data_IF_886818875381
#
_entry.id   IF_886818875381
#
_cell.length_a   1.000
_cell.length_b   1.000
_cell.length_c   1.000
_cell.angle_alpha   90.00
_cell.angle_beta   90.00
_cell.angle_gamma   90.00
#
_symmetry.space_group_name_H-M   'P 1'
#
loop_
_entity.id
_entity.type
_entity.pdbx_description
1 polymer ?
#
# COMPACT_ATOMS: atom_id res chain seq x y z
N UNK A 1 27.04 -2.37 -27.53
CA UNK A 1 26.22 -1.92 -27.99
C UNK A 1 24.98 -2.86 -27.84
N UNK A 2 24.28 -3.67 -26.92
CA UNK A 2 23.45 -4.59 -26.86
C UNK A 2 21.86 -4.28 -27.87
N UNK A 3 21.94 -5.32 -29.06
CA UNK A 3 20.76 -4.55 -29.91
C UNK A 3 19.15 -4.76 -28.86
N UNK A 4 18.09 -4.08 -29.56
CA UNK A 4 16.97 -4.31 -28.18
C UNK A 4 16.27 -5.51 -28.87
N UNK A 5 15.54 -6.16 -27.77
CA UNK A 5 14.75 -7.33 -28.65
C UNK A 5 13.66 -6.56 -29.68
N UNK A 6 12.71 -5.63 -29.62
CA UNK A 6 12.41 -4.59 -30.59
C UNK A 6 12.92 -4.63 -32.17
N UNK A 7 14.61 -4.39 -31.97
CA UNK A 7 14.93 -4.89 -33.17
C UNK A 7 15.19 -5.91 -34.05
N UNK A 8 15.57 -6.93 -33.13
CA UNK A 8 15.33 -8.54 -33.55
C UNK A 8 14.18 -8.68 -34.36
N UNK A 9 12.95 -8.09 -33.57
CA UNK A 9 11.82 -8.66 -34.43
C UNK A 9 11.03 -8.07 -35.50
N UNK A 10 12.12 -6.32 -35.94
CA UNK A 10 11.60 -5.84 -36.62
C UNK A 10 12.76 -6.65 -38.28
N UNK A 11 13.66 -7.27 -37.55
CA UNK A 11 14.36 -7.79 -39.34
C UNK A 11 14.04 -9.31 -39.14
N UNK A 12 13.46 -10.13 -38.46
CA UNK A 12 12.71 -11.39 -38.60
C UNK A 12 11.92 -11.46 -39.48
N UNK A 13 11.18 -10.08 -40.02
CA UNK A 13 10.07 -10.20 -40.60
C UNK A 13 10.03 -9.98 -41.71
N UNK A 14 11.30 -9.98 -42.58
CA UNK A 14 11.79 -9.75 -43.90
C UNK A 14 12.57 -11.22 -44.52
N UNK A 15 12.39 -12.30 -43.99
CA UNK A 15 12.92 -13.63 -44.28
C UNK A 15 11.23 -14.49 -44.51
N UNK A 16 10.61 -14.53 -45.36
CA UNK A 16 9.90 -15.69 -46.11
C UNK A 16 10.27 -17.23 -46.36
N UNK A 17 10.00 -17.92 -45.70
CA UNK A 17 10.43 -19.47 -45.95
C UNK A 17 11.18 -20.20 -45.21
N UNK A 18 10.83 -20.56 -43.99
CA UNK A 18 11.29 -21.55 -42.59
C UNK A 18 9.96 -21.93 -42.42
N UNK A 19 9.45 -23.29 -42.68
CA UNK A 19 8.36 -24.09 -41.74
C UNK A 19 9.35 -24.61 -40.78
N UNK A 20 9.10 -23.74 -39.77
CA UNK A 20 10.01 -24.12 -38.48
C UNK A 20 8.67 -25.08 -37.92
N UNK A 21 9.71 -25.99 -37.50
CA UNK A 21 8.56 -27.34 -36.93
C UNK A 21 8.66 -26.95 -35.04
N UNK A 22 7.80 -26.16 -35.04
CA UNK A 22 7.96 -25.81 -33.47
C UNK A 22 7.41 -27.02 -32.63
N UNK A 23 8.04 -27.87 -31.49
CA UNK A 23 7.72 -28.77 -30.80
C UNK A 23 6.51 -29.01 -30.38
N UNK A 24 5.71 -30.18 -30.05
CA UNK A 24 4.06 -30.42 -30.13
C UNK A 24 3.83 -29.79 -28.28
N UNK A 25 5.10 -29.30 -27.83
CA UNK A 25 4.98 -28.86 -26.38
C UNK A 25 5.18 -27.42 -26.55
N UNK A 26 4.79 -26.89 -27.18
CA UNK A 26 4.90 -25.21 -27.42
C UNK A 26 3.36 -24.80 -27.60
N UNK A 27 2.62 -25.94 -28.47
CA UNK A 27 0.66 -25.93 -28.76
C UNK A 27 0.48 -26.43 -27.37
N UNK A 28 -0.08 -25.66 -26.27
CA UNK A 28 -0.44 -26.58 -25.25
C UNK A 28 -1.63 -27.28 -25.33
N UNK A 29 -1.89 -28.67 -24.86
CA UNK A 29 -2.96 -29.35 -24.83
C UNK A 29 -4.43 -28.88 -25.43
N UNK A 30 -4.39 -28.90 -26.84
CA UNK A 30 -5.70 -28.71 -27.75
C UNK A 30 -7.20 -29.38 -26.60
N UNK A 31 -7.48 -29.04 -25.53
CA UNK A 31 -8.43 -29.91 -25.08
C UNK A 31 -9.17 -29.41 -23.66
N UNK A 32 -9.01 -28.22 -23.31
CA UNK A 32 -9.84 -27.90 -22.09
C UNK A 32 -9.61 -26.25 -22.48
N UNK A 33 -11.21 -25.69 -22.64
CA UNK A 33 -11.06 -24.61 -22.92
C UNK A 33 -11.35 -23.81 -22.06
N UNK A 34 -11.25 -23.84 -20.87
CA UNK A 34 -10.85 -23.19 -19.39
C UNK A 34 -9.50 -22.42 -19.47
N UNK A 35 -8.31 -22.81 -20.17
CA UNK A 35 -7.25 -22.12 -19.74
C UNK A 35 -6.92 -21.12 -21.32
N UNK A 36 -6.89 -20.31 -20.82
CA UNK A 36 -6.12 -19.53 -22.13
C UNK A 36 -4.37 -19.24 -22.31
N UNK A 37 -3.93 -20.43 -22.85
CA UNK A 37 -2.78 -20.57 -22.98
C UNK A 37 -1.92 -19.06 -23.43
N UNK A 38 -1.36 -18.37 -22.19
CA UNK A 38 -0.41 -17.40 -22.78
C UNK A 38 0.98 -17.85 -22.97
N UNK A 39 1.68 -17.22 -24.19
CA UNK A 39 2.92 -17.48 -24.44
C UNK A 39 4.00 -17.45 -23.54
N UNK A 40 5.00 -18.45 -23.31
CA UNK A 40 6.24 -17.63 -22.43
C UNK A 40 6.91 -16.29 -22.93
N UNK A 41 7.08 -15.92 -23.65
CA UNK A 41 7.15 -14.74 -24.53
C UNK A 41 6.17 -13.64 -23.71
N UNK A 42 4.73 -13.74 -23.76
CA UNK A 42 3.76 -12.70 -23.29
C UNK A 42 3.66 -12.70 -21.61
N UNK A 43 4.19 -13.70 -20.75
CA UNK A 43 4.18 -13.30 -20.26
C UNK A 43 4.82 -12.83 -18.89
N UNK A 44 4.78 -11.66 -18.15
CA UNK A 44 5.32 -10.77 -17.66
C UNK A 44 5.67 -11.52 -16.08
N UNK A 45 7.62 -10.95 -15.95
CA UNK A 45 7.73 -11.67 -14.56
C UNK A 45 8.28 -10.80 -13.35
N UNK A 46 8.24 -11.08 -12.49
CA UNK A 46 7.79 -10.38 -10.82
C UNK A 46 8.93 -10.68 -10.54
N UNK A 47 9.44 -9.71 -9.29
CA UNK A 47 10.52 -9.68 -8.54
C UNK A 47 9.82 -9.47 -7.06
N UNK A 48 10.66 -9.88 -6.24
CA UNK A 48 9.56 -9.54 -4.53
C UNK A 48 11.02 -9.40 -3.54
N UNK A 49 11.00 -8.03 -3.17
CA UNK A 49 12.01 -7.90 -2.30
C UNK A 49 11.06 -7.37 -0.99
N UNK A 50 11.52 -7.94 -0.05
CA UNK A 50 10.92 -8.79 1.71
C UNK A 50 10.50 -9.56 1.26
N UNK A 51 11.03 -11.18 2.03
CA UNK A 51 10.33 -12.07 1.61
C UNK A 51 9.63 -12.77 3.17
N UNK A 52 9.94 -11.34 4.06
CA UNK A 52 9.67 -12.29 5.89
C UNK A 52 8.08 -12.43 5.18
N UNK A 53 7.17 -11.93 6.85
CA UNK A 53 5.80 -11.82 6.94
C UNK A 53 5.11 -11.83 5.66
N UNK A 54 4.38 -10.52 5.47
CA UNK A 54 3.52 -10.21 4.29
C UNK A 54 4.08 -10.95 2.59
N UNK A 55 5.47 -10.48 2.47
CA UNK A 55 6.14 -10.61 1.23
C UNK A 55 6.24 -12.45 1.13
N UNK A 56 6.04 -12.94 2.05
CA UNK A 56 5.88 -14.58 1.97
C UNK A 56 4.72 -15.08 1.64
N UNK A 57 3.72 -14.52 2.17
CA UNK A 57 2.14 -14.67 2.09
C UNK A 57 1.51 -13.98 0.63
N UNK A 58 2.57 -13.27 0.07
CA UNK A 58 2.08 -12.70 -1.10
C UNK A 58 3.12 -13.43 -2.05
N UNK A 59 3.95 -14.34 -2.04
CA UNK A 59 4.66 -15.27 -3.18
C UNK A 59 3.65 -15.77 -4.37
N UNK A 60 2.64 -15.88 -4.10
CA UNK A 60 1.43 -16.50 -5.08
C UNK A 60 0.33 -15.69 -5.59
N UNK A 61 0.86 -14.20 -4.80
CA UNK A 61 0.01 -13.02 -5.05
C UNK A 61 0.51 -12.87 -6.37
N UNK A 62 -0.47 -12.20 -7.67
CA UNK A 62 -0.45 -11.57 -9.15
C UNK A 62 0.42 -13.16 -9.46
N UNK A 63 0.05 -14.70 -9.29
CA UNK A 63 0.66 -15.21 -10.11
C UNK A 63 -0.21 -15.75 -10.80
N UNK A 64 -0.68 -15.71 -11.93
CA UNK A 64 -1.29 -16.35 -12.34
C UNK A 64 -0.55 -16.60 -14.40
N UNK A 65 -1.28 -16.84 -14.53
CA UNK A 65 -0.57 -17.50 -16.29
C UNK A 65 0.19 -16.47 -17.05
N UNK A 66 -0.36 -14.90 -16.52
CA UNK A 66 -0.07 -13.97 -17.24
C UNK A 66 1.49 -13.29 -16.49
N UNK A 67 1.68 -13.94 -15.39
CA UNK A 67 2.83 -13.11 -14.62
C UNK A 67 3.43 -14.41 -13.60
N UNK A 68 4.71 -14.19 -13.82
CA UNK A 68 5.55 -15.63 -13.65
C UNK A 68 6.46 -14.76 -12.12
N UNK A 69 6.60 -15.26 -11.26
CA UNK A 69 7.81 -14.96 -9.72
C UNK A 69 9.08 -15.39 -10.79
N UNK A 70 9.98 -14.72 -10.33
CA UNK A 70 11.45 -15.31 -11.39
C UNK A 70 12.21 -14.64 -9.92
N UNK A 71 12.63 -13.62 -9.19
CA UNK A 71 13.39 -13.56 -7.76
C UNK A 71 12.55 -13.11 -6.82
N UNK A 72 13.37 -13.14 -5.88
CA UNK A 72 13.12 -12.78 -4.42
C UNK A 72 14.85 -12.48 -3.88
N UNK A 73 14.12 -10.92 -3.24
CA UNK A 73 15.38 -10.64 -2.74
C UNK A 73 14.36 -10.16 -0.82
N UNK A 74 15.92 -10.69 0.04
CA UNK A 74 15.85 -10.27 1.73
C UNK A 74 17.03 -10.21 2.11
N UNK A 75 17.13 -8.97 3.05
CA UNK A 75 18.67 -8.92 3.90
C UNK A 75 18.85 -10.06 5.08
N UNK A 76 17.34 -11.08 5.28
CA UNK A 76 17.70 -11.90 6.20
C UNK A 76 18.41 -12.89 5.60
N UNK A 77 19.07 -13.94 5.43
CA UNK A 77 19.04 -15.29 4.93
C UNK A 77 18.28 -16.20 5.21
N UNK A 78 17.89 -16.27 6.28
CA UNK A 78 16.86 -17.58 6.80
C UNK A 78 15.21 -16.97 6.22
N UNK A 79 14.79 -15.98 5.76
CA UNK A 79 13.75 -15.27 4.80
C UNK A 79 14.22 -16.20 3.41
N UNK A 80 15.13 -15.15 3.17
CA UNK A 80 15.62 -15.63 1.87
C UNK A 80 15.54 -17.16 1.41
N UNK A 81 16.09 -18.22 1.96
CA UNK A 81 16.26 -19.29 2.02
C UNK A 81 14.98 -19.93 2.10
N UNK A 82 14.14 -19.47 2.90
CA UNK A 82 12.63 -20.11 3.22
C UNK A 82 11.96 -19.51 1.90
N UNK A 83 12.06 -18.54 1.23
CA UNK A 83 11.28 -18.19 0.02
C UNK A 83 11.60 -18.67 -1.15
N UNK A 84 13.07 -19.43 -1.22
CA UNK A 84 13.44 -20.35 -2.35
C UNK A 84 12.72 -21.21 -1.67
N UNK A 85 12.85 -22.54 -0.93
CA UNK A 85 12.49 -23.41 -0.98
C UNK A 85 10.84 -23.77 -1.13
N UNK A 86 10.63 -22.22 -0.68
CA UNK A 86 8.52 -22.90 -1.07
C UNK A 86 8.31 -22.02 -2.76
N UNK A 87 8.81 -21.38 -3.42
CA UNK A 87 9.24 -21.00 -4.56
C UNK A 87 9.28 -22.18 -5.17
N UNK A 88 10.16 -22.99 -5.37
CA UNK A 88 10.38 -23.95 -5.52
C UNK A 88 9.22 -25.48 -5.53
N UNK A 89 9.02 -25.28 -4.44
CA UNK A 89 7.74 -26.38 -3.44
C UNK A 89 7.05 -26.00 -4.31
N UNK A 90 6.54 -24.86 -4.86
CA UNK A 90 5.15 -24.12 -5.23
C UNK A 90 5.36 -24.13 -7.00
N UNK A 91 6.20 -23.64 -7.37
CA UNK A 91 6.58 -23.20 -9.06
C UNK A 91 6.85 -24.24 -9.83
N UNK A 92 7.53 -25.45 -9.14
CA UNK A 92 8.35 -26.20 -9.75
C UNK A 92 9.26 -25.92 -10.53
N UNK A 93 9.85 -24.35 -10.46
CA UNK A 93 11.18 -23.52 -10.78
C UNK A 93 11.83 -23.15 -9.73
N UNK A 94 13.45 -22.82 -10.23
CA UNK A 94 14.00 -21.96 -9.10
C UNK A 94 14.18 -20.62 -9.46
N UNK A 95 14.04 -19.74 -8.20
CA UNK A 95 14.16 -18.60 -8.21
C UNK A 95 14.97 -18.37 -8.76
N UNK A 96 15.40 -17.41 -8.84
CA UNK A 96 16.86 -16.28 -8.68
C UNK A 96 16.58 -15.42 -7.36
N UNK A 97 18.17 -15.40 -6.53
CA UNK A 97 18.19 -14.43 -5.07
C UNK A 97 19.14 -13.74 -5.01
N UNK A 98 18.30 -12.30 -4.40
CA UNK A 98 19.28 -11.06 -4.25
C UNK A 98 19.23 -11.10 -2.78
N UNK A 99 20.51 -10.36 -2.31
CA UNK A 99 20.57 -10.03 -1.30
C UNK A 99 20.58 -8.16 -0.81
N UNK A 100 20.92 -8.02 -1.74
CA UNK A 100 20.88 -6.17 -2.40
C UNK A 100 19.41 -5.91 -3.18
N UNK A 101 18.79 -5.25 -2.64
CA UNK A 101 17.46 -5.26 -3.90
C UNK A 101 17.86 -4.07 -4.96
N UNK A 102 18.67 -3.30 -4.73
CA UNK A 102 19.54 -2.44 -6.10
C UNK A 102 19.71 -3.81 -7.05
N UNK A 103 20.58 -4.88 -6.73
CA UNK A 103 20.44 -5.73 -7.88
C UNK A 103 19.52 -6.55 -8.67
N UNK A 104 18.33 -6.27 -7.76
CA UNK A 104 16.84 -7.09 -8.33
C UNK A 104 15.76 -5.94 -9.28
N UNK A 105 16.17 -4.75 -9.00
CA UNK A 105 15.37 -3.69 -9.23
C UNK A 105 16.18 -3.75 -10.59
N UNK A 106 17.55 -3.48 -10.76
CA UNK A 106 18.46 -3.51 -11.88
C UNK A 106 18.37 -4.63 -12.83
N UNK A 107 17.78 -6.43 -12.52
CA UNK A 107 17.63 -7.12 -13.16
C UNK A 107 16.58 -6.96 -14.55
N UNK A 108 17.26 -7.01 -15.55
CA UNK A 108 16.58 -7.04 -16.73
C UNK A 108 15.52 -8.27 -17.28
N UNK A 109 15.33 -9.45 -16.63
CA UNK A 109 14.17 -10.51 -16.35
C UNK A 109 13.00 -9.99 -15.77
N UNK A 110 13.61 -9.04 -14.88
CA UNK A 110 11.87 -8.29 -13.93
C UNK A 110 11.44 -7.31 -14.37
N UNK A 111 9.97 -7.81 -14.63
CA UNK A 111 8.91 -6.55 -15.52
C UNK A 111 8.75 -6.17 -14.20
N UNK A 112 8.62 -6.51 -13.10
CA UNK A 112 7.01 -6.01 -11.74
C UNK A 112 8.33 -6.08 -10.74
N UNK A 113 8.58 -5.10 -9.84
CA UNK A 113 8.90 -5.23 -8.72
C UNK A 113 7.58 -5.20 -7.38
N UNK A 114 7.94 -6.08 -6.60
CA UNK A 114 6.76 -6.25 -5.36
C UNK A 114 7.63 -5.65 -4.63
N UNK A 115 7.15 -4.41 -3.38
CA UNK A 115 7.94 -4.11 -2.49
C UNK A 115 7.04 -4.54 -1.59
N UNK A 116 7.90 -5.44 -0.41
CA UNK A 116 6.91 -6.27 0.47
C UNK A 116 7.88 -5.54 1.94
N UNK A 117 8.65 -4.99 2.10
CA UNK A 117 9.68 -4.52 3.31
C UNK A 117 9.27 -3.70 3.93
N UNK A 118 9.90 -3.59 5.32
CA UNK A 118 9.46 -2.47 6.11
C UNK A 118 9.40 -1.07 5.65
N UNK A 119 7.94 -0.15 5.88
CA UNK A 119 7.61 1.03 4.84
C UNK A 119 8.82 2.54 4.85
N UNK A 120 9.59 2.33 5.70
CA UNK A 120 10.79 3.47 5.52
C UNK A 120 11.48 2.84 4.24
N UNK A 121 11.64 1.81 3.88
CA UNK A 121 12.12 1.44 2.38
C UNK A 121 11.17 1.79 1.03
N UNK A 122 9.95 1.70 1.53
CA UNK A 122 8.98 1.55 0.09
C UNK A 122 9.08 2.78 -0.69
N UNK A 123 9.09 3.93 -0.35
CA UNK A 123 8.98 5.29 -0.81
C UNK A 123 10.91 5.20 -1.97
N UNK A 124 12.00 4.75 -1.75
CA UNK A 124 13.05 4.90 -2.34
C UNK A 124 13.35 3.74 -2.93
N UNK A 125 12.73 2.62 -2.70
CA UNK A 125 12.50 1.33 -3.84
C UNK A 125 11.74 1.67 -4.75
N UNK A 126 10.42 2.14 -4.51
CA UNK A 126 9.57 2.76 -5.57
C UNK A 126 10.24 3.53 -6.80
N UNK A 127 10.69 4.77 -6.32
CA UNK A 127 11.39 5.56 -6.88
C UNK A 127 12.71 5.23 -7.85
N UNK A 128 13.24 4.09 -7.36
CA UNK A 128 14.25 3.84 -8.05
C UNK A 128 13.47 2.44 -9.07
N UNK A 129 12.56 1.54 -9.02
CA UNK A 129 11.77 0.73 -9.84
C UNK A 129 11.30 1.83 -10.81
N UNK A 130 10.53 3.04 -10.66
CA UNK A 130 10.37 3.47 -11.76
C UNK A 130 11.38 3.85 -12.59
N UNK A 131 12.31 4.53 -12.06
CA UNK A 131 13.30 4.78 -12.84
C UNK A 131 14.26 3.82 -13.80
N UNK A 132 14.35 2.50 -13.49
CA UNK A 132 14.35 1.45 -14.55
C UNK A 132 13.48 0.92 -15.01
N UNK A 133 12.43 1.51 -15.51
CA UNK A 133 11.23 1.38 -16.00
C UNK A 133 10.26 -0.01 -15.59
N UNK A 134 10.49 -0.13 -14.44
CA UNK A 134 9.98 -1.52 -13.70
C UNK A 134 8.53 -0.79 -13.09
N UNK A 135 7.28 -1.71 -13.52
CA UNK A 135 6.07 -1.70 -13.18
C UNK A 135 6.16 -1.99 -11.52
N UNK A 136 5.00 -1.45 -10.67
CA UNK A 136 5.51 -1.21 -9.28
C UNK A 136 4.03 -1.66 -8.83
N UNK A 137 4.41 -3.21 -7.95
CA UNK A 137 3.23 -3.69 -6.59
C UNK A 137 3.97 -3.00 -5.21
N UNK A 138 3.27 -1.67 -4.52
CA UNK A 138 3.73 -1.42 -3.47
C UNK A 138 2.69 -2.12 -2.29
N UNK A 139 3.56 -2.72 -1.24
CA UNK A 139 2.84 -2.17 -0.06
C UNK A 139 2.53 -1.58 1.17
N UNK A 140 1.19 -1.09 1.31
CA UNK A 140 0.74 -0.62 2.66
C UNK A 140 1.84 -0.23 3.71
N UNK A 141 1.80 0.95 4.39
CA UNK A 141 1.69 2.45 3.94
C UNK A 141 2.35 2.69 2.81
N UNK A 142 2.14 3.33 1.89
CA UNK A 142 3.09 3.74 0.45
C UNK A 142 4.25 4.21 0.81
N UNK A 143 4.19 4.80 1.62
CA UNK A 143 5.36 5.42 1.80
C UNK A 143 5.51 6.12 3.82
N UNK A 144 6.63 5.90 4.46
CA UNK A 144 6.82 6.68 5.99
C UNK A 144 6.41 8.59 5.90
N UNK A 145 6.70 8.92 5.07
CA UNK A 145 6.28 10.60 5.23
C UNK A 145 6.20 10.94 3.42
N UNK A 146 4.99 12.41 3.99
CA UNK A 146 4.49 13.15 2.55
C UNK A 146 5.59 13.12 1.60
N UNK A 147 6.58 13.30 2.12
CA UNK A 147 7.77 13.67 1.02
C UNK A 147 7.82 12.93 0.12
N UNK A 148 8.18 11.57 0.59
CA UNK A 148 8.73 10.23 0.07
C UNK A 148 7.54 10.03 -1.02
N UNK A 149 6.27 10.27 -0.67
CA UNK A 149 4.68 10.00 -1.78
C UNK A 149 4.93 10.72 -2.41
N UNK A 150 5.22 12.11 -2.47
CA UNK A 150 5.31 12.73 -3.35
C UNK A 150 6.39 12.73 -4.75
N UNK A 151 7.87 12.05 -4.01
CA UNK A 151 8.58 11.64 -5.04
C UNK A 151 8.40 10.26 -6.07
N UNK A 152 7.32 9.71 -5.18
CA UNK A 152 6.94 8.26 -5.84
C UNK A 152 6.16 9.17 -7.09
N UNK A 153 5.01 9.82 -6.64
CA UNK A 153 4.16 10.09 -7.87
C UNK A 153 4.94 10.78 -8.79
N UNK A 154 6.21 11.58 -8.66
CA UNK A 154 7.09 12.63 -9.15
C UNK A 154 7.66 10.98 -10.25
N UNK A 155 8.13 10.50 -9.87
CA UNK A 155 8.75 9.17 -10.61
C UNK A 155 7.57 8.40 -11.49
N UNK A 156 6.52 7.94 -11.07
CA UNK A 156 5.84 7.28 -11.41
C UNK A 156 5.20 7.70 -13.20
N UNK A 157 5.31 8.98 -12.50
CA UNK A 157 4.46 9.79 -13.75
C UNK A 157 5.53 9.74 -14.78
N UNK A 158 7.10 10.36 -14.00
CA UNK A 158 8.13 10.79 -15.05
C UNK A 158 8.51 9.69 -16.00
N UNK A 159 8.58 8.40 -15.69
CA UNK A 159 9.14 7.42 -15.89
C UNK A 159 7.71 6.24 -16.67
N UNK A 160 6.77 6.08 -16.22
CA UNK A 160 5.50 6.35 -17.08
C UNK A 160 5.45 4.64 -16.42
N UNK A 161 5.53 4.39 -15.84
CA UNK A 161 5.15 3.39 -15.03
C UNK A 161 3.52 2.61 -14.36
N UNK A 162 3.82 1.72 -14.32
CA UNK A 162 2.08 1.72 -13.75
C UNK A 162 2.36 1.26 -12.00
N UNK A 163 1.66 1.83 -11.30
CA UNK A 163 1.86 1.67 -9.61
C UNK A 163 0.73 1.42 -9.68
N UNK A 164 1.03 0.00 -8.18
CA UNK A 164 -0.44 -0.20 -7.59
C UNK A 164 0.20 -0.76 -6.22
N UNK A 165 -0.95 0.19 -5.44
CA UNK A 165 -1.20 -0.02 -3.98
C UNK A 165 -1.76 -1.19 -3.20
N UNK A 166 -1.18 -1.65 -2.51
CA UNK A 166 -1.99 -2.85 -1.77
C UNK A 166 -2.61 -2.52 -0.68
N UNK A 167 -3.46 -1.97 -1.07
CA UNK A 167 -5.11 -2.60 -0.31
C UNK A 167 -5.79 -2.71 -0.73
N UNK A 168 -6.72 -3.44 -0.18
CA UNK A 168 -7.17 -4.34 -0.74
C UNK A 168 -9.00 -3.76 -0.76
N UNK A 169 -9.57 -3.33 0.62
CA UNK A 169 -10.54 -3.17 1.08
C UNK A 169 -11.61 -2.13 0.18
N UNK A 170 -11.09 -1.33 -0.73
CA UNK A 170 -11.67 -1.10 -1.76
C UNK A 170 -12.45 -1.16 -2.82
N UNK A 171 -11.65 -2.67 -2.71
CA UNK A 171 -12.23 -3.77 -4.04
C UNK A 171 -12.67 -5.17 -3.35
N UNK A 172 -12.76 -5.09 -2.44
CA UNK A 172 -13.62 -6.34 -1.88
C UNK A 172 -15.24 -6.47 -1.43
N UNK A 173 -14.92 -7.80 -0.78
CA UNK A 173 -16.74 -8.10 -0.90
C UNK A 173 -17.51 -7.63 0.35
N UNK A 174 -16.41 -7.61 1.46
CA UNK A 174 -17.34 -7.18 2.76
C UNK A 174 -16.08 -6.15 3.16
N UNK A 175 -16.95 -5.11 3.80
CA UNK A 175 -15.81 -3.93 4.43
C UNK A 175 -15.71 -4.13 5.65
N UNK A 176 -15.34 -4.54 6.68
CA UNK A 176 -15.47 -4.50 7.79
C UNK A 176 -16.33 -4.94 9.10
N UNK A 177 -17.58 -5.64 8.80
CA UNK A 177 -18.66 -5.39 9.73
C UNK A 177 -19.69 -4.26 9.43
N UNK A 178 -19.50 -3.88 8.02
CA UNK A 178 -20.48 -2.84 7.72
C UNK A 178 -21.38 -3.74 7.15
N UNK A 179 -21.31 -5.05 6.42
CA UNK A 179 -22.30 -5.78 5.81
C UNK A 179 -22.34 -5.52 4.27
N UNK A 180 -21.38 -5.00 3.69
CA UNK A 180 -21.95 -4.33 2.39
C UNK A 180 -20.10 -3.83 1.36
N UNK A 181 -20.51 -4.13 0.16
CA UNK A 181 -19.13 -3.16 -0.17
C UNK A 181 -18.74 -1.65 -0.12
N UNK A 182 -17.93 -1.49 -0.79
CA UNK A 182 -17.46 -0.06 -0.86
C UNK A 182 -18.66 0.79 -1.92
N UNK A 183 -18.97 0.03 -2.69
CA UNK A 183 -19.81 0.59 -3.83
C UNK A 183 -21.15 1.42 -3.06
N UNK A 184 -22.24 0.14 -2.72
CA UNK A 184 -23.61 0.86 -1.95
C UNK A 184 -23.19 2.45 -1.52
N UNK A 185 -21.99 1.77 -0.48
CA UNK A 185 -21.60 3.06 0.47
C UNK A 185 -21.29 4.23 -0.55
N UNK A 186 -20.95 4.47 -1.67
CA UNK A 186 -20.24 5.15 -2.72
C UNK A 186 -21.36 5.83 -3.33
N UNK A 187 -22.79 4.52 -3.60
CA UNK A 187 -23.61 5.44 -4.23
C UNK A 187 -24.38 6.17 -3.27
N UNK A 188 -24.83 5.67 -1.91
CA UNK A 188 -25.47 6.21 -1.10
C UNK A 188 -24.92 7.82 -0.69
N UNK A 189 -23.63 7.97 -0.72
CA UNK A 189 -23.04 9.40 -0.14
C UNK A 189 -23.21 10.46 -1.54
N UNK A 190 -22.93 9.71 -2.90
CA UNK A 190 -23.38 10.31 -4.33
C UNK A 190 -24.89 11.12 -4.44
N UNK A 191 -25.26 9.85 -3.75
CA UNK A 191 -26.90 10.24 -4.02
C UNK A 191 -27.32 11.77 -3.35
N UNK A 192 -26.20 11.88 -2.25
CA UNK A 192 -27.02 12.99 -1.32
C UNK A 192 -28.08 12.98 -0.30
N UNK A 193 -28.57 11.50 -0.17
CA UNK A 193 -29.78 11.33 0.80
C UNK A 193 -28.69 10.99 2.26
N UNK A 194 -27.75 10.99 2.32
CA UNK A 194 -27.51 11.22 3.94
C UNK A 194 -27.24 12.98 4.62
N UNK A 195 -27.27 13.53 3.26
CA UNK A 195 -27.34 15.37 3.15
C UNK A 195 -25.25 15.55 3.17
N UNK A 196 -25.22 16.93 3.58
CA UNK A 196 -23.49 17.32 3.79
C UNK A 196 -23.40 18.11 4.65
N UNK A 197 -22.30 18.42 5.55
CA UNK A 197 -21.70 17.40 5.62
C UNK A 197 -21.48 16.03 6.47
N UNK A 198 -20.64 15.12 6.14
CA UNK A 198 -20.58 14.04 6.96
C UNK A 198 -19.01 13.50 7.94
N UNK A 199 -20.11 12.70 8.78
CA UNK A 199 -18.83 12.50 9.87
C UNK A 199 -18.89 10.81 9.73
N UNK A 200 -17.11 10.28 9.61
CA UNK A 200 -17.31 9.13 9.10
C UNK A 200 -16.58 8.80 10.67
N UNK A 201 -16.76 7.55 10.88
CA UNK A 201 -16.01 7.00 12.35
C UNK A 201 -15.30 5.90 11.96
N UNK A 202 -14.31 5.52 12.20
CA UNK A 202 -13.90 4.62 12.21
C UNK A 202 -13.26 3.95 13.14
N UNK A 203 -14.00 2.45 14.12
CA UNK A 203 -13.74 2.04 15.22
C UNK A 203 -13.76 0.68 15.89
N UNK A 204 -13.81 0.31 16.48
CA UNK A 204 -13.70 -0.87 17.08
C UNK A 204 -15.41 -1.35 17.04
N UNK A 205 -16.51 -0.37 17.16
CA UNK A 205 -18.09 -1.30 16.53
C UNK A 205 -17.93 -1.18 15.41
N UNK A 206 -17.34 -1.12 14.54
CA UNK A 206 -17.18 -1.80 13.10
C UNK A 206 -16.33 -3.42 13.05
N UNK A 207 -16.07 -3.29 13.86
CA UNK A 207 -14.72 -4.55 13.46
C UNK A 207 -13.06 -4.32 12.90
N UNK A 208 -13.15 -3.17 12.96
CA UNK A 208 -11.40 -2.76 13.08
C UNK A 208 -11.19 -2.75 14.08
N UNK A 209 -9.76 -3.16 13.98
CA UNK A 209 -8.08 -3.36 14.74
C UNK A 209 -7.36 -2.25 14.60
N UNK A 210 -7.14 -1.62 15.62
CA UNK A 210 -5.84 -0.53 14.98
C UNK A 210 -4.60 -1.55 15.37
N UNK A 211 -4.35 -2.61 16.07
CA UNK A 211 -3.40 -3.36 16.54
C UNK A 211 -2.17 -2.89 17.40
N UNK A 212 -2.59 -2.27 18.45
CA UNK A 212 -2.29 -1.21 19.69
C UNK A 212 -0.99 -2.62 19.80
N UNK A 213 -1.08 -3.96 19.90
CA UNK A 213 0.20 -4.26 19.94
C UNK A 213 1.48 -4.29 19.73
N UNK A 214 1.34 -3.28 18.24
CA UNK A 214 2.32 -2.97 17.76
C UNK A 214 2.97 -2.14 18.17
N UNK A 215 2.76 -1.54 19.46
CA UNK A 215 3.83 -0.23 20.41
C UNK A 215 5.16 -0.32 20.40
N UNK A 216 6.05 0.34 20.16
CA UNK A 216 7.64 0.23 20.66
C UNK A 216 7.49 0.23 22.33
N UNK A 217 8.71 -0.37 22.33
CA UNK A 217 9.20 -0.40 23.81
C UNK A 217 10.50 0.65 23.87
N UNK A 218 10.29 1.04 25.10
CA UNK A 218 11.13 2.27 25.70
C UNK A 218 12.62 1.37 26.30
N UNK A 219 13.76 1.91 26.07
CA UNK A 219 15.07 1.20 26.74
C UNK A 219 15.40 0.23 26.07
N UNK A 220 15.44 0.24 25.24
CA UNK A 220 16.07 -1.30 24.39
C UNK A 220 17.56 -1.39 24.84
N UNK A 221 17.93 -2.26 25.17
CA UNK A 221 19.27 -2.70 25.66
C UNK A 221 19.69 -3.41 24.03
N UNK A 222 21.19 -2.61 23.75
CA UNK A 222 21.81 -3.61 22.77
C UNK A 222 21.90 -4.71 23.20
N UNK A 223 21.98 -5.89 21.95
CA UNK A 223 21.84 -7.21 21.51
C UNK A 223 22.94 -7.29 20.11
N UNK A 224 23.60 -8.48 20.18
CA UNK A 224 24.37 -8.54 18.70
C UNK A 224 23.60 -9.20 17.84
N UNK A 225 24.15 -8.67 16.86
CA UNK A 225 23.33 -8.54 15.51
C UNK A 225 23.39 -9.99 15.07
N UNK A 226 22.24 -10.66 14.62
CA UNK A 226 22.22 -12.14 14.05
C UNK A 226 22.67 -11.88 12.99
N UNK A 227 24.03 -13.22 12.66
CA UNK A 227 24.71 -14.07 11.85
C UNK A 227 24.13 -13.73 10.46
N UNK A 228 22.65 -14.41 10.55
CA UNK A 228 22.00 -14.44 8.83
C UNK A 228 20.99 -13.12 8.88
N UNK A 229 21.45 -11.90 9.58
CA UNK A 229 20.91 -10.87 9.26
C UNK A 229 21.92 -9.26 8.76
N UNK A 230 22.00 -9.09 7.51
CA UNK A 230 22.01 -7.40 7.52
C UNK A 230 21.60 -6.53 8.08
N UNK A 231 22.14 -6.12 8.68
CA UNK A 231 21.27 -4.77 9.90
C UNK A 231 21.64 -3.88 9.35
N UNK A 232 22.80 -3.45 8.86
CA UNK A 232 22.98 -2.38 7.74
C UNK A 232 22.22 -2.29 6.58
N UNK A 233 22.30 -2.79 6.04
CA UNK A 233 21.25 -2.96 4.69
C UNK A 233 19.77 -2.94 5.29
N UNK A 234 19.35 -3.53 6.36
CA UNK A 234 17.82 -3.66 7.12
C UNK A 234 17.50 -1.83 7.40
N UNK A 235 18.39 -1.19 8.01
CA UNK A 235 18.49 0.25 8.44
C UNK A 235 17.99 0.86 7.25
N UNK A 236 18.84 0.75 6.08
CA UNK A 236 18.91 1.24 4.99
C UNK A 236 18.91 3.08 5.38
N UNK A 237 17.67 3.98 4.99
CA UNK A 237 17.87 5.34 5.34
C UNK A 237 17.11 5.69 6.49
N UNK A 238 16.89 4.92 7.40
CA UNK A 238 17.16 5.20 8.47
C UNK A 238 17.76 5.35 9.67
N UNK A 239 17.56 6.36 10.96
CA UNK A 239 19.09 6.52 11.66
C UNK A 239 19.54 5.36 11.91
N UNK A 240 20.80 5.16 12.73
CA UNK A 240 21.17 4.39 12.83
C UNK A 240 21.10 3.83 14.55
N UNK A 241 20.76 2.83 15.07
CA UNK A 241 20.19 2.50 15.95
C UNK A 241 20.91 1.84 16.31
N UNK A 242 21.17 1.06 17.64
CA UNK A 242 21.67 -0.67 17.99
C UNK A 242 20.90 -1.38 18.03
N UNK A 243 21.41 -2.49 17.59
CA UNK A 243 20.32 -3.72 17.00
C UNK A 243 19.42 -4.37 18.84
N UNK A 244 18.47 -4.69 18.41
CA UNK A 244 17.47 -5.33 19.30
C UNK A 244 16.42 -5.99 18.31
N UNK A 245 15.86 -7.14 18.91
CA UNK A 245 15.31 -7.91 17.84
C UNK A 245 13.92 -7.50 18.10
N UNK A 246 13.24 -6.42 18.88
CA UNK A 246 12.29 -5.58 19.12
C UNK A 246 11.94 -4.41 17.67
N UNK A 247 13.16 -4.22 17.43
CA UNK A 247 13.15 -3.38 16.14
C UNK A 247 13.12 -3.45 14.82
N UNK A 248 12.95 -4.97 14.56
CA UNK A 248 13.24 -5.70 13.20
C UNK A 248 11.84 -6.64 13.12
N UNK A 249 12.15 -7.05 11.76
CA UNK A 249 10.60 -8.01 11.83
C UNK A 249 9.20 -7.21 11.87
N UNK A 250 8.48 -7.89 12.54
CA UNK A 250 7.42 -7.79 12.58
C UNK A 250 7.16 -6.47 13.33
N UNK A 251 8.12 -6.30 14.88
CA UNK A 251 7.58 -5.43 15.87
C UNK A 251 8.71 -4.02 15.44
N UNK A 252 9.42 -4.04 13.96
CA UNK A 252 9.67 -2.34 13.80
C UNK A 252 8.45 -1.33 13.69
N UNK A 253 7.22 -2.34 13.07
CA UNK A 253 5.96 -1.18 13.47
C UNK A 253 5.97 0.08 14.61
N UNK A 254 6.34 -0.84 15.78
CA UNK A 254 6.34 -0.04 17.37
C UNK A 254 7.69 1.15 17.27
N UNK A 255 8.53 1.64 15.94
CA UNK A 255 9.10 2.82 16.18
C UNK A 255 9.16 3.69 14.70
N UNK A 256 8.95 5.16 15.45
CA UNK A 256 9.03 6.55 14.31
C UNK A 256 9.82 6.16 13.67
N UNK A 257 10.92 5.90 13.69
CA UNK A 257 12.05 5.99 12.80
C UNK A 257 11.30 4.89 11.12
N UNK A 258 10.77 4.07 11.34
CA UNK A 258 9.92 2.55 10.72
C UNK A 258 8.69 2.76 9.99
N UNK A 259 7.85 3.06 11.09
CA UNK A 259 6.24 2.92 10.91
C UNK A 259 5.65 3.75 12.03
N UNK A 260 4.25 3.88 12.10
CA UNK A 260 3.60 4.42 12.69
C UNK A 260 2.47 3.45 13.72
N UNK A 261 3.46 2.41 14.35
CA UNK A 261 2.40 1.25 14.95
C UNK A 261 0.83 1.38 14.39
N UNK A 262 -0.09 1.07 15.87
CA UNK A 262 -1.25 0.78 14.81
C UNK A 262 -2.12 1.39 13.52
N UNK A 263 -1.49 2.64 13.49
CA UNK A 263 -1.93 3.49 12.92
C UNK A 263 -1.45 3.42 11.36
N UNK A 264 0.14 2.98 11.21
CA UNK A 264 0.91 2.84 10.08
C UNK A 264 0.22 1.72 9.41
N UNK A 265 0.16 0.76 10.56
CA UNK A 265 -0.25 -0.71 9.56
C UNK A 265 -1.24 -0.90 9.35
N UNK A 266 -2.27 -0.18 9.58
CA UNK A 266 -4.14 -0.45 9.51
C UNK A 266 -4.60 1.09 8.66
N UNK A 267 -3.64 2.40 9.01
CA UNK A 267 -4.51 3.32 8.92
C UNK A 267 -4.66 3.53 7.50
N UNK A 268 -3.66 2.92 6.71
CA UNK A 268 -4.39 3.18 4.76
C UNK A 268 -5.45 2.21 4.45
N UNK A 269 -5.54 1.20 4.85
CA UNK A 269 -6.39 -0.46 4.95
C UNK A 269 -7.83 0.56 5.28
N UNK A 270 -8.19 1.19 6.54
CA UNK A 270 -9.26 2.05 6.62
C UNK A 270 -9.94 3.15 6.12
N UNK A 271 -8.60 3.89 5.89
CA UNK A 271 -8.63 5.68 5.28
C UNK A 271 -8.84 5.25 4.05
N UNK A 272 -8.39 4.54 3.24
CA UNK A 272 -8.19 4.65 1.53
C UNK A 272 -9.83 4.56 1.32
N UNK A 273 -10.67 3.94 1.36
CA UNK A 273 -11.96 3.25 0.92
C UNK A 273 -12.97 4.38 1.44
N UNK A 274 -12.96 4.98 2.81
CA UNK A 274 -13.80 5.99 3.23
C UNK A 274 -13.27 6.94 2.27
N UNK A 275 -12.23 7.82 1.94
CA UNK A 275 -11.70 8.41 0.75
C UNK A 275 -12.36 8.65 -0.24
N UNK A 276 -12.55 6.99 -1.00
CA UNK A 276 -12.96 6.77 -2.01
C UNK A 276 -14.81 7.22 -2.02
N UNK A 277 -14.89 6.55 -1.02
CA UNK A 277 -16.49 6.85 -0.97
C UNK A 277 -17.38 7.85 -0.53
N UNK A 278 -16.55 8.96 0.28
CA UNK A 278 -16.58 10.35 0.29
C UNK A 278 -15.89 11.49 -1.03
N UNK A 279 -15.30 10.88 -2.25
CA UNK A 279 -15.52 11.60 -3.22
C UNK A 279 -13.81 12.09 -2.97
N UNK A 280 -13.27 11.60 -1.96
CA UNK A 280 -11.92 12.47 -1.28
C UNK A 280 -10.37 11.98 -1.89
N UNK A 281 -10.78 11.15 -3.01
CA UNK A 281 -9.17 10.48 -3.73
C UNK A 281 -8.23 11.61 -4.00
N UNK A 282 -8.49 12.89 -4.01
CA UNK A 282 -7.51 14.09 -4.02
C UNK A 282 -7.87 14.92 -3.29
N UNK A 283 -8.93 14.50 -2.45
CA UNK A 283 -8.79 15.63 -1.10
C UNK A 283 -7.78 15.32 0.12
N UNK A 284 -7.17 16.54 0.87
CA UNK A 284 -7.09 16.27 1.98
C UNK A 284 -7.00 17.14 2.95
N UNK A 285 -7.22 16.77 4.42
CA UNK A 285 -7.71 17.13 5.61
C UNK A 285 -6.99 18.55 5.88
N UNK A 286 -7.47 19.58 6.27
CA UNK A 286 -6.81 21.10 6.57
C UNK A 286 -6.57 20.41 8.14
N UNK A 287 -7.19 20.09 8.89
CA UNK A 287 -6.68 20.26 10.22
C UNK A 287 -6.90 18.41 10.88
N UNK A 288 -6.03 18.65 11.49
CA UNK A 288 -5.77 17.01 12.52
C UNK A 288 -5.57 16.87 13.45
N UNK A 289 -6.44 17.09 14.76
CA UNK A 289 -6.38 16.49 16.05
C UNK A 289 -6.51 15.54 16.81
N UNK A 290 -5.47 14.98 17.77
CA UNK A 290 -5.77 14.15 18.30
C UNK A 290 -5.29 14.17 19.87
N UNK A 291 -6.30 12.63 20.42
CA UNK A 291 -6.40 12.62 21.75
C UNK A 291 -5.62 11.54 21.90
N UNK A 292 -4.28 11.87 22.76
CA UNK A 292 -3.35 10.36 23.18
C UNK A 292 -2.54 11.12 24.42
N UNK A 293 -2.08 9.92 24.95
CA UNK A 293 -0.63 10.07 25.82
C UNK A 293 0.55 11.06 24.95
N UNK A 294 1.25 11.42 25.48
CA UNK A 294 2.69 12.16 25.14
C UNK A 294 3.15 10.68 24.80
N UNK A 295 3.71 10.81 23.43
CA UNK A 295 4.22 9.96 22.88
C UNK A 295 5.85 10.37 23.20
N UNK A 296 6.73 8.97 23.76
CA UNK A 296 7.92 8.70 23.37
C UNK A 296 8.65 9.64 21.83
N UNK A 297 10.02 9.79 21.95
CA UNK A 297 10.54 10.29 20.61
C UNK A 297 10.46 9.27 19.78
N UNK A 298 11.02 7.83 20.58
CA UNK A 298 11.70 6.71 19.84
C UNK A 298 10.13 5.68 19.38
N UNK A 299 9.72 5.71 20.38
CA UNK A 299 8.20 4.24 20.49
C UNK A 299 7.48 5.02 20.71
N UNK A 300 6.34 4.37 19.42
CA UNK A 300 4.84 4.38 18.92
C UNK A 300 4.34 3.79 19.90
N UNK A 301 3.05 4.62 20.35
CA UNK A 301 2.67 4.54 21.95
C UNK A 301 0.76 4.40 21.24
N UNK A 302 -0.01 4.46 22.37
CA UNK A 302 -1.79 4.06 22.16
C UNK A 302 -2.11 5.67 21.67
N UNK A 303 -2.98 5.43 21.32
CA UNK A 303 -3.88 6.75 21.14
C UNK A 303 -5.61 7.15 21.01
N UNK A 304 -6.05 7.78 22.03
CA UNK A 304 -6.97 7.48 22.15
C UNK A 304 -8.66 7.83 20.85
N UNK A 305 -7.89 9.21 20.43
CA UNK A 305 -8.56 9.47 19.12
C UNK A 305 -7.93 10.55 17.80
N UNK A 306 -8.11 10.18 16.35
CA UNK A 306 -7.96 10.72 16.29
C UNK A 306 -8.46 11.49 14.82
N UNK A 307 -8.69 12.86 14.71
CA UNK A 307 -10.03 13.26 13.98
C UNK A 307 -8.88 14.06 12.69
N UNK A 308 -9.75 13.77 11.32
CA UNK A 308 -9.02 14.62 10.50
C UNK A 308 -10.59 15.78 10.24
N UNK A 309 -10.26 16.61 9.75
CA UNK A 309 -11.42 18.06 9.20
C UNK A 309 -11.16 18.06 7.92
N UNK A 310 -11.74 18.12 6.95
CA UNK A 310 -11.68 18.71 5.46
C UNK A 310 -12.41 20.36 5.07
N UNK A 311 -11.85 20.86 4.58
CA UNK A 311 -12.53 21.99 4.13
C UNK A 311 -14.06 22.44 3.79
N UNK A 312 -14.87 21.26 3.58
CA UNK A 312 -15.90 21.38 3.52
C UNK A 312 -16.64 21.21 4.30
N UNK A 313 -15.88 20.85 5.54
CA UNK A 313 -16.54 20.38 6.61
C UNK A 313 -17.04 19.22 7.01
N UNK A 314 -16.40 18.11 6.13
CA UNK A 314 -16.27 16.42 6.22
C UNK A 314 -15.36 16.10 7.70
N UNK A 315 -15.76 15.31 8.08
CA UNK A 315 -14.74 14.64 9.15
C UNK A 315 -14.22 13.16 8.82
N UNK A 316 -13.11 12.69 9.17
CA UNK A 316 -12.61 11.37 9.41
C UNK A 316 -12.56 11.01 11.30
N UNK A 317 -12.91 10.36 11.94
CA UNK A 317 -12.48 10.12 13.18
C UNK A 317 -12.34 8.64 12.97
N UNK A 318 -10.99 8.53 13.86
CA UNK A 318 -10.50 7.17 14.16
C UNK A 318 -10.56 7.38 15.14
N UNK A 319 -11.66 5.74 16.34
CA UNK A 319 -11.70 5.84 17.60
C UNK A 319 -10.75 4.53 18.05
N UNK A 320 -9.71 5.29 18.97
CA UNK A 320 -8.71 3.91 19.10
C UNK A 320 -8.69 3.99 20.62
N UNK A 321 -8.08 3.59 21.47
CA UNK A 321 -7.80 3.22 22.97
C UNK A 321 -8.80 3.59 23.96
N UNK A 322 -9.62 2.20 24.49
CA UNK A 322 -10.90 2.60 25.46
C UNK A 322 -11.85 3.20 24.38
N UNK A 323 -12.30 2.93 23.41
CA UNK A 323 -13.60 3.22 22.85
C UNK A 323 -14.57 2.11 22.98
N UNK A 324 -15.50 2.30 23.56
CA UNK A 324 -16.54 1.21 24.08
C UNK A 324 -17.20 1.30 22.61
N UNK A 325 -17.62 -0.21 21.96
CA UNK A 325 -18.04 -0.44 20.73
C UNK A 325 -20.03 -0.34 21.31
N UNK A 326 -20.81 0.42 20.99
CA UNK A 326 -21.98 0.31 22.07
C UNK A 326 -22.88 -0.28 20.82
N UNK A 327 -22.59 -0.32 19.66
CA UNK A 327 -23.21 -0.65 18.36
C UNK A 327 -24.38 0.44 18.08
N UNK A 328 -24.71 1.42 18.77
CA UNK A 328 -25.30 2.45 18.86
C UNK A 328 -25.05 3.94 18.00
N UNK A 329 -23.08 3.64 17.85
CA UNK A 329 -22.48 5.19 17.32
C UNK A 329 -22.79 4.75 15.74
N UNK A 330 -23.52 5.68 14.69
CA UNK A 330 -23.06 5.53 13.64
C UNK A 330 -21.42 5.67 13.08
N UNK A 331 -21.12 4.56 11.78
CA UNK A 331 -20.40 4.59 10.89
C UNK A 331 -20.37 5.84 10.18
N UNK A 332 -21.40 6.19 9.52
CA UNK A 332 -21.76 7.17 8.62
C UNK A 332 -22.89 7.72 9.37
N UNK A 333 -22.63 9.59 9.49
CA UNK A 333 -23.67 10.75 9.81
C UNK A 333 -23.66 11.91 9.16
N UNK A 334 -24.86 11.94 8.85
CA UNK A 334 -25.12 12.89 8.02
C UNK A 334 -26.20 14.00 8.39
N UNK A 335 -26.35 15.19 8.07
CA UNK A 335 -27.25 16.13 8.70
C UNK A 335 -28.57 14.94 8.34
N UNK A 336 -29.04 14.35 7.16
CA UNK A 336 -30.34 13.77 6.55
C UNK A 336 -30.24 12.46 7.55
N UNK A 337 -29.32 11.69 7.61
CA UNK A 337 -29.54 10.08 7.55
C UNK A 337 -27.79 9.64 8.28
N UNK A 338 -27.92 8.36 8.92
CA UNK A 338 -26.68 7.83 9.32
C UNK A 338 -27.14 6.30 8.93
N UNK A 339 -25.74 5.59 8.76
CA UNK A 339 -25.37 4.61 8.43
C UNK A 339 -24.27 3.63 9.97
N UNK A 340 -25.59 2.53 10.40
CA UNK A 340 -24.83 1.97 11.18
C UNK A 340 -24.12 0.54 11.30
N UNK A 341 -23.16 -0.06 11.58
CA UNK A 341 -23.01 -1.33 11.88
C UNK A 341 -23.69 -2.53 11.08
N UNK A 342 -23.32 -3.48 9.63
CA UNK A 342 -24.94 -4.54 9.42
C UNK A 342 -24.87 -3.63 8.07
N UNK A 343 -25.09 -2.50 7.79
CA UNK A 343 -25.39 -1.50 6.90
C UNK A 343 -27.28 -1.23 7.61
N UNK A 344 -26.94 -0.94 8.86
CA UNK A 344 -28.11 -0.71 9.23
C UNK A 344 -28.51 1.15 8.82
N UNK A 345 -29.68 1.34 7.91
CA UNK A 345 -30.06 2.70 7.97
C UNK A 345 -31.10 3.36 8.67
N UNK A 346 -31.00 4.82 8.50
CA UNK A 346 -31.95 5.49 9.18
C UNK A 346 -32.70 5.86 8.01
N UNK A 347 -32.71 5.90 6.71
CA UNK A 347 -33.34 6.40 5.45
C UNK A 347 -33.93 4.75 5.50
N UNK A 348 -35.38 4.85 4.74
CA UNK A 348 -35.92 3.77 4.97
C UNK A 348 -36.02 3.18 3.36
N UNK A 349 -35.76 1.26 3.32
CA UNK A 349 -36.06 0.53 2.21
C UNK A 349 -34.61 0.81 1.42
N UNK A 350 -33.32 1.51 2.29
CA UNK A 350 -32.35 1.99 1.55
C UNK A 350 -31.45 1.40 0.29
N UNK A 351 -32.03 -0.50 0.63
CA UNK A 351 -30.75 -0.99 -0.09
C UNK A 351 -31.82 -0.92 -1.85
N UNK A 352 -33.33 -0.81 -1.70
CA UNK A 352 -34.05 -1.09 -2.66
C UNK A 352 -33.81 0.53 -3.49
N UNK A 353 -33.41 1.47 -2.67
CA UNK A 353 -33.00 3.19 -3.25
C UNK A 353 -31.93 2.94 -3.75
N UNK A 354 -30.62 2.54 -3.52
CA UNK A 354 -29.57 2.26 -3.96
C UNK A 354 -29.71 1.62 -4.76
N UNK A 355 -30.26 0.13 -5.28
CA UNK A 355 -29.88 -0.29 -6.66
C UNK A 355 -30.45 0.11 -7.52
N UNK A 356 -31.23 1.06 -7.21
CA UNK A 356 -32.19 2.25 -8.39
C UNK A 356 -31.36 3.30 -8.87
N UNK A 357 -29.86 3.53 -8.17
CA UNK A 357 -28.68 4.27 -8.31
C UNK A 357 -27.97 4.36 -9.27
N UNK A 358 -27.78 5.01 -10.15
CA UNK A 358 -26.49 4.38 -10.86
C UNK A 358 -25.07 4.03 -10.80
N UNK A 359 -24.45 3.05 -11.27
CA UNK A 359 -22.96 2.42 -11.03
C UNK A 359 -22.07 3.63 -10.84
N UNK A 360 -21.67 3.27 -10.07
CA UNK A 360 -20.10 4.27 -10.08
C UNK A 360 -19.12 4.25 -11.29
N UNK A 361 -18.79 4.82 -11.92
CA UNK A 361 -17.97 4.99 -12.59
C UNK A 361 -16.58 3.37 -12.54
N UNK A 362 -16.68 2.88 -13.70
CA UNK A 362 -15.76 1.37 -13.97
C UNK A 362 -14.48 1.64 -13.43
N UNK A 363 -13.80 1.21 -12.58
CA UNK A 363 -12.53 1.26 -12.31
C UNK A 363 -11.26 0.02 -13.11
N UNK A 364 -10.66 0.38 -13.05
CA UNK A 364 -9.19 -0.83 -13.22
C UNK A 364 -8.59 -1.41 -12.51
N UNK A 365 -9.52 -2.79 -12.42
CA UNK A 365 -8.97 -3.30 -11.25
C UNK A 365 -8.07 -4.67 -11.57
N UNK A 366 -7.75 -4.90 -12.67
CA UNK A 366 -6.78 -6.05 -12.97
C UNK A 366 -5.04 -5.23 -12.96
N UNK A 367 -4.39 -5.34 -12.23
CA UNK A 367 -3.76 -5.02 -12.48
C UNK A 367 -2.14 -5.05 -13.76
N UNK A 368 -2.65 -6.50 -14.30
CA UNK A 368 -1.48 -7.39 -15.04
C UNK A 368 -2.25 -6.87 -16.51
N UNK A 369 -3.06 -6.79 -16.69
CA UNK A 369 -4.12 -5.79 -17.38
C UNK A 369 -3.63 -4.32 -17.86
N UNK A 370 -3.70 -3.95 -16.41
CA UNK A 370 -3.30 -2.15 -16.24
C UNK A 370 -1.99 -2.29 -16.85
N UNK A 371 -0.36 -3.08 -16.43
CA UNK A 371 0.57 -3.23 -16.95
C UNK A 371 0.52 -3.67 -18.51
N UNK A 372 0.03 -4.27 -19.23
CA UNK A 372 -0.14 -4.48 -20.50
C UNK A 372 -1.01 -3.73 -21.40
N UNK A 373 -1.69 -2.49 -20.87
CA UNK A 373 -2.57 -1.58 -21.64
C UNK A 373 -1.92 -0.57 -21.71
N UNK A 374 -0.97 -0.05 -20.43
CA UNK A 374 -0.26 1.14 -19.76
C UNK A 374 -1.52 2.19 -19.49
N UNK A 375 -2.48 1.17 -18.76
CA UNK A 375 -3.64 2.12 -17.70
C UNK A 375 -3.36 2.22 -16.61
N UNK A 376 -3.49 3.02 -15.76
CA UNK A 376 -3.78 3.59 -14.45
C UNK A 376 -4.05 2.61 -13.81
N UNK A 377 -3.72 2.11 -12.49
CA UNK A 377 -4.40 1.01 -11.95
C UNK A 377 -5.46 1.78 -10.71
N UNK A 378 -6.50 1.35 -10.34
CA UNK A 378 -7.89 1.66 -9.37
C UNK A 378 -7.31 2.44 -8.03
N UNK A 379 -6.11 2.16 -7.86
CA UNK A 379 -5.88 2.49 -6.24
C UNK A 379 -3.87 2.60 -7.34
N UNK A 380 -3.82 3.63 -7.46
CA UNK A 380 -2.75 4.19 -8.14
C UNK A 380 -1.42 4.66 -7.47
N UNK A 381 -0.56 5.30 -7.80
CA UNK A 381 0.70 6.50 -6.70
C UNK A 381 -0.35 7.61 -6.63
N UNK A 382 -1.25 8.60 -7.39
CA UNK A 382 -1.60 9.63 -6.69
C UNK A 382 -2.71 9.46 -5.52
N UNK A 383 -3.68 8.92 -5.56
CA UNK A 383 -5.00 8.31 -4.56
C UNK A 383 -4.46 7.38 -3.35
N UNK A 384 -3.17 6.85 -3.86
CA UNK A 384 -2.40 5.90 -3.05
C UNK A 384 -1.74 6.86 -2.00
N UNK A 385 -1.48 8.04 -2.73
CA UNK A 385 -0.18 9.42 -1.99
C UNK A 385 -1.27 9.87 -1.14
N UNK A 386 -2.38 10.55 -1.67
CA UNK A 386 -3.46 10.78 -0.69
C UNK A 386 -3.93 10.77 0.65
N UNK A 387 -4.19 8.94 0.56
CA UNK A 387 -5.03 8.04 1.58
C UNK A 387 -3.47 7.76 2.26
N UNK A 388 -2.10 7.71 2.07
CA UNK A 388 -0.95 7.71 2.72
C UNK A 388 -0.53 9.04 3.83
N UNK A 389 -0.81 10.20 2.67
CA UNK A 389 -0.77 11.38 3.88
C UNK A 389 -2.15 11.72 4.61
N UNK A 390 -2.83 11.25 4.41
CA UNK A 390 -3.80 11.40 5.80
C UNK A 390 -3.69 10.39 7.02
N UNK A 391 -2.66 9.23 6.83
CA UNK A 391 -2.52 8.41 7.93
C UNK A 391 -1.12 9.34 8.63
N UNK A 392 0.11 10.08 7.42
CA UNK A 392 1.01 10.90 7.62
C UNK A 392 0.80 11.63 8.66
N UNK A 393 -0.70 12.69 8.78
CA UNK A 393 -0.73 13.70 8.96
C UNK A 393 -0.94 13.49 10.63
N UNK A 394 -1.84 11.84 10.95
CA UNK A 394 -1.87 11.79 12.24
C UNK A 394 -1.08 11.01 12.64
N UNK A 395 0.35 11.02 12.12
CA UNK A 395 1.39 10.20 12.68
C UNK A 395 2.11 11.58 12.80
N UNK A 396 2.73 12.69 12.63
CA UNK A 396 2.76 14.31 12.70
C UNK A 396 2.04 14.71 13.98
N UNK A 397 0.60 14.44 13.69
CA UNK A 397 -0.08 15.10 14.88
C UNK A 397 0.18 14.22 16.31
N UNK A 398 0.41 12.93 16.70
CA UNK A 398 0.68 11.96 17.58
C UNK A 398 1.94 12.56 18.15
N UNK A 399 3.02 12.54 16.94
CA UNK A 399 4.54 12.50 17.57
C UNK A 399 4.86 14.10 18.36
N UNK A 400 3.93 15.09 17.58
CA UNK A 400 3.89 16.55 18.28
C UNK A 400 3.02 16.65 19.80
N UNK A 401 2.25 15.34 19.68
CA UNK A 401 1.00 15.70 20.87
C UNK A 401 -0.14 16.98 20.69
N UNK A 402 -0.06 17.83 19.17
CA UNK A 402 -1.48 18.74 19.52
C UNK A 402 -1.85 18.80 18.30
N UNK A 403 -2.70 19.30 17.99
CA UNK A 403 -3.63 19.74 16.23
C UNK A 403 -2.61 20.58 15.69
N UNK A 404 -2.96 20.18 14.61
CA UNK A 404 -2.14 20.55 13.05
C UNK A 404 -2.75 21.07 12.23
N UNK A 405 -2.66 22.06 11.78
CA UNK A 405 -3.00 22.91 10.23
C UNK A 405 -2.19 22.94 8.97
N UNK A 406 -2.98 22.15 8.48
CA UNK A 406 -2.15 21.42 7.24
C UNK A 406 -3.35 22.17 5.50
N UNK A 407 -2.29 23.29 4.74
CA UNK A 407 -2.22 23.27 3.35
C UNK A 407 -2.43 22.16 2.58
N UNK A 408 -3.67 21.49 1.59
CA UNK A 408 -3.89 20.73 0.66
C UNK A 408 -3.14 20.87 -0.10
N UNK A 409 -3.29 21.99 -0.96
CA UNK A 409 -2.84 22.59 -2.52
C UNK A 409 -0.73 22.61 -1.95
N UNK A 410 -0.29 22.97 -1.12
CA UNK A 410 0.84 23.16 -1.09
C UNK A 410 1.26 21.80 0.13
N UNK A 411 0.73 20.40 0.36
CA UNK A 411 0.92 19.74 1.17
C UNK A 411 2.09 19.88 2.55
N UNK A 412 1.81 21.22 3.44
CA UNK A 412 2.55 21.94 4.09
C UNK A 412 2.40 22.13 5.59
N UNK A 413 2.23 22.17 6.77
CA UNK A 413 1.70 22.44 7.72
C UNK A 413 1.82 24.24 7.85
N UNK A 414 0.83 24.83 8.29
CA UNK A 414 0.56 26.26 7.68
C UNK A 414 1.25 27.23 9.30
N UNK A 415 2.09 27.59 9.54
CA UNK A 415 2.96 28.37 10.16
C UNK A 415 3.84 27.29 11.10
N UNK A 416 4.21 26.03 11.07
CA UNK A 416 4.41 25.18 12.29
C UNK A 416 5.82 24.38 11.31
N UNK A 417 6.69 25.26 11.50
CA UNK A 417 8.67 24.33 11.11
C UNK A 417 8.63 23.36 11.53
N UNK A 418 8.12 23.34 12.88
CA UNK A 418 8.47 21.69 13.45
C UNK A 418 7.79 20.79 13.12
N UNK A 419 6.12 20.46 12.21
CA UNK A 419 5.65 19.68 11.51
C UNK A 419 6.00 19.56 10.29
N UNK A 420 6.54 21.03 9.68
CA UNK A 420 7.08 20.56 8.26
C UNK A 420 8.54 20.13 8.17
N UNK A 421 9.08 19.82 9.45
CA UNK A 421 10.37 18.90 9.55
C UNK A 421 9.98 17.43 9.28
N UNK A 422 8.65 16.82 9.93
CA UNK A 422 8.21 15.84 9.41
C UNK A 422 7.72 15.23 7.88
N UNK A 423 7.61 16.23 7.75
CA UNK A 423 7.08 16.26 5.87
C UNK A 423 8.28 15.18 5.40
N UNK A 424 9.65 15.74 5.46
CA UNK A 424 10.48 15.48 4.74
C UNK A 424 11.57 15.24 5.45
N UNK A 425 11.83 13.68 6.48
CA UNK A 425 12.90 13.44 7.53
C UNK A 425 14.34 12.95 6.62
N UNK A 426 15.41 13.28 7.12
CA UNK A 426 16.83 12.56 6.40
C UNK A 426 16.47 11.32 6.92
N UNK A 427 17.33 11.12 5.27
CA UNK A 427 17.67 9.76 5.01
C UNK A 427 19.45 9.76 5.47
N UNK A 428 19.60 8.42 6.41
CA UNK A 428 21.00 8.39 6.51
C UNK A 428 21.96 7.60 4.77
N UNK A 429 22.88 8.37 4.79
CA UNK A 429 23.69 8.44 4.06
C UNK A 429 24.30 6.84 3.82
N UNK A 430 24.30 6.14 2.42
CA UNK A 430 24.24 7.14 1.00
C UNK A 430 23.09 6.97 0.27
N UNK A 431 21.83 6.81 1.39
CA UNK A 431 20.75 6.70 0.94
C UNK A 431 19.84 8.16 0.65
N UNK A 432 19.57 8.55 -0.48
CA UNK A 432 18.60 9.56 -0.68
C UNK A 432 17.51 9.32 -1.65
N UNK A 433 16.62 10.00 -1.98
CA UNK A 433 15.32 9.91 -2.63
C UNK A 433 15.00 10.78 -3.83
#
# INVERSE_FOLDING_TARGET
MAQSRRDFIKKAGLGLGALTILPREVFGKMGDSSSKFVAPSDQMTRGIIGVGGIGMSNLHFVSDERCRLVAVCDVDQKHLDNALQKGEERFGTKLQSYHDWRDLVHDPNVDIVHIATPSHWHGLMAVEAAKTGKDIFCEKPMTRTIGEGKKVVEAVNKYGSIFRLDTWFRFKDTFYGLGTTVEPLKKLVDSGLLGWPLTVRISGATGFAWKFYWTGRENLEPQPVPKELDYDLWLGPAPVKPYHPHRVHQSFRGYWDYESGGLGDMGQHYIDPVQYFLGKDNDLPVKVEVDAPQQHPDAVGIWRSITYTYADGCKIILEGEGFESSGKVPYIEGPKGKVYKGFECTIPNVMDVINELPDPEPRQVDFLDCVKNRQKFALNEENGHYSCTVVNLGSCALRLGRTLHFDPEKQMFINDDAANLLINQPMRGPWSI
#
